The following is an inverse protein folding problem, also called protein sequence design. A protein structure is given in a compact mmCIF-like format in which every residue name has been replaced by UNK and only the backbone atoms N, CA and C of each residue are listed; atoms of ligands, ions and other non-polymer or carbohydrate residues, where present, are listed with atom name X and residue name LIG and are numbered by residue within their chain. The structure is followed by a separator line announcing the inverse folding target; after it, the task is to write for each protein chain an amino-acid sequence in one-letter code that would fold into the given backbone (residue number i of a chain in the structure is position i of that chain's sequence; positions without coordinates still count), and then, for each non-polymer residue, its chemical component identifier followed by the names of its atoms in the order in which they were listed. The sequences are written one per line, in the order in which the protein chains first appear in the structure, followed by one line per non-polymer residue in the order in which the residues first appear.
data_IF_261170673721
#
_entry.id   IF_261170673721
#
_cell.length_a   1.000
_cell.length_b   1.000
_cell.length_c   1.000
_cell.angle_alpha   90.00
_cell.angle_beta   90.00
_cell.angle_gamma   90.00
#
_symmetry.space_group_name_H-M   'P 1'
#
loop_
_entity.id
_entity.type
_entity.pdbx_description
1 polymer ?
#
# COMPACT_ATOMS: atom_id res chain seq x y z
N UNK A 1 45.70 -2.32 -4.62
CA UNK A 1 44.62 -2.59 -5.67
C UNK A 1 43.90 -1.55 -6.38
N UNK A 2 43.41 -1.66 -7.36
CA UNK A 2 42.50 -0.26 -8.03
C UNK A 2 41.42 -1.07 -7.71
N UNK A 3 40.28 -0.02 -7.07
CA UNK A 3 38.93 -0.47 -7.26
C UNK A 3 38.41 -0.42 -8.76
N UNK A 4 37.79 -1.56 -9.08
CA UNK A 4 36.76 -1.70 -10.33
C UNK A 4 35.88 -0.60 -10.52
N UNK A 5 35.89 0.74 -11.76
CA UNK A 5 34.80 1.60 -11.76
C UNK A 5 33.70 0.63 -11.93
N UNK A 6 32.78 1.82 -11.50
CA UNK A 6 30.89 1.32 -11.48
C UNK A 6 30.67 1.69 -12.58
N UNK A 7 30.34 0.72 -13.28
CA UNK A 7 30.06 0.23 -14.67
C UNK A 7 28.59 1.65 -14.60
N UNK A 8 28.40 2.71 -15.28
CA UNK A 8 27.34 3.16 -15.07
C UNK A 8 26.50 2.46 -16.11
N UNK A 9 25.38 1.44 -15.70
CA UNK A 9 24.12 0.97 -16.38
C UNK A 9 23.06 1.56 -16.63
N UNK A 10 22.99 3.00 -16.39
CA UNK A 10 21.53 3.41 -16.58
C UNK A 10 21.79 4.02 -18.20
N UNK A 11 20.25 3.56 -19.05
CA UNK A 11 19.59 3.49 -19.84
C UNK A 11 19.47 4.98 -20.72
N UNK A 12 19.24 5.89 -20.06
CA UNK A 12 19.47 7.58 -20.54
C UNK A 12 20.49 8.44 -19.42
N UNK A 13 21.34 9.27 -20.09
CA UNK A 13 22.00 10.91 -19.13
C UNK A 13 21.21 11.32 -18.11
N UNK A 14 21.65 11.29 -17.06
CA UNK A 14 20.82 12.15 -15.92
C UNK A 14 21.26 13.59 -16.34
N UNK A 15 19.66 14.25 -16.62
CA UNK A 15 19.95 16.12 -16.34
C UNK A 15 19.95 16.58 -14.98
N UNK A 16 20.72 17.50 -14.23
CA UNK A 16 20.07 18.14 -12.92
C UNK A 16 18.86 18.66 -13.04
N UNK A 17 17.92 17.99 -12.04
CA UNK A 17 16.75 18.41 -11.18
C UNK A 17 17.25 18.82 -9.97
N UNK A 18 16.79 20.23 -9.49
CA UNK A 18 16.57 20.57 -8.06
C UNK A 18 15.30 20.69 -7.94
N UNK A 19 13.91 19.74 -7.57
CA UNK A 19 12.86 20.05 -7.48
C UNK A 19 12.43 19.01 -6.56
N UNK A 20 10.94 19.50 -5.86
CA UNK A 20 10.26 18.44 -4.53
C UNK A 20 9.46 17.72 -5.95
N UNK A 21 8.92 16.14 -5.61
CA UNK A 21 8.27 15.60 -6.34
C UNK A 21 7.22 14.91 -5.24
N UNK A 22 6.06 14.36 -5.78
CA UNK A 22 5.13 13.27 -5.17
C UNK A 22 5.35 12.23 -6.26
N UNK A 23 5.61 11.17 -5.28
CA UNK A 23 5.69 10.29 -6.12
C UNK A 23 4.32 9.15 -4.71
N UNK A 24 3.48 7.88 -6.23
CA UNK A 24 2.33 6.89 -5.38
C UNK A 24 2.96 6.13 -5.90
N UNK A 25 2.97 5.15 -4.67
CA UNK A 25 3.48 4.15 -4.77
C UNK A 25 2.03 2.92 -4.32
N UNK A 26 2.60 2.28 -4.85
CA UNK A 26 1.16 0.85 -4.79
C UNK A 26 2.14 -0.25 -4.22
N UNK A 27 1.91 -0.94 -3.48
CA UNK A 27 2.30 -1.79 -2.66
C UNK A 27 1.08 -3.14 -2.14
N UNK A 28 1.69 -4.43 -2.12
CA UNK A 28 1.08 -5.41 -1.24
C UNK A 28 0.81 -5.26 -0.16
N UNK A 29 0.01 -5.40 0.63
CA UNK A 29 -0.30 -5.85 2.24
C UNK A 29 -0.77 -6.75 2.46
N UNK A 30 -0.27 -7.88 3.59
CA UNK A 30 -1.10 -8.98 3.99
C UNK A 30 -2.30 -8.44 5.06
N UNK A 31 -3.74 -8.79 4.40
CA UNK A 31 -5.05 -7.95 5.67
C UNK A 31 -5.15 -9.19 6.43
N UNK A 32 -4.99 -9.07 7.91
CA UNK A 32 -4.78 -9.94 8.97
C UNK A 32 -6.29 -10.24 9.57
N UNK A 33 -6.83 -8.80 9.41
CA UNK A 33 -8.47 -9.12 10.11
C UNK A 33 -9.06 -7.35 9.12
N UNK A 34 -10.39 -7.57 9.05
CA UNK A 34 -11.54 -6.48 8.66
C UNK A 34 -12.65 -6.28 9.44
N UNK A 35 -13.13 -5.14 9.85
CA UNK A 35 -14.14 -4.37 9.84
C UNK A 35 -15.07 -3.20 9.26
N UNK A 36 -16.22 -2.94 9.42
CA UNK A 36 -16.84 -2.26 8.20
C UNK A 36 -15.67 -0.78 8.38
N UNK A 37 -15.28 -0.52 9.49
CA UNK A 37 -14.37 0.93 9.59
C UNK A 37 -13.15 0.48 9.76
N UNK A 38 -12.73 0.06 9.44
CA UNK A 38 -10.95 -0.78 9.05
C UNK A 38 -10.67 -1.93 8.96
N UNK A 39 -9.10 -1.91 9.29
CA UNK A 39 -8.47 -2.96 8.47
C UNK A 39 -7.21 -3.08 9.59
N UNK A 40 -6.22 -4.46 9.90
CA UNK A 40 -5.51 -4.53 10.54
C UNK A 40 -4.51 -5.24 9.70
N UNK A 41 -3.37 -4.62 9.37
CA UNK A 41 -2.54 -5.39 7.80
C UNK A 41 -1.15 -5.50 8.35
N UNK A 42 -0.35 -6.28 7.20
CA UNK A 42 0.87 -6.25 7.58
C UNK A 42 2.04 -5.86 6.27
N UNK A 43 2.65 -5.02 6.18
CA UNK A 43 3.90 -4.20 5.37
C UNK A 43 5.41 -4.33 5.59
N UNK A 44 6.10 -4.60 4.31
CA UNK A 44 7.66 -4.47 4.93
C UNK A 44 7.30 -3.13 5.18
N UNK A 45 6.88 -2.13 4.24
CA UNK A 45 7.51 -0.54 4.26
C UNK A 45 6.82 -0.06 5.86
N UNK A 46 8.33 1.12 5.63
CA UNK A 46 7.86 2.06 6.67
C UNK A 46 6.94 2.76 6.71
N UNK A 47 6.02 2.76 7.57
CA UNK A 47 4.40 3.31 7.89
C UNK A 47 4.88 4.60 8.74
N UNK A 48 4.18 5.69 8.55
CA UNK A 48 4.17 6.81 9.55
C UNK A 48 2.41 6.75 10.25
N UNK A 49 1.82 7.16 11.27
CA UNK A 49 0.47 7.13 11.69
C UNK A 49 0.17 8.40 10.88
N UNK A 50 -1.37 8.76 10.57
CA UNK A 50 -1.87 9.86 10.06
C UNK A 50 -1.49 9.86 8.32
N UNK A 51 -0.67 9.14 7.95
CA UNK A 51 -0.25 8.38 6.45
C UNK A 51 -2.02 8.61 5.64
N UNK A 52 -2.37 8.79 5.22
CA UNK A 52 -3.09 8.75 3.76
C UNK A 52 -2.65 7.74 2.99
N UNK A 53 -4.09 6.70 2.44
CA UNK A 53 -3.86 5.32 1.73
C UNK A 53 -5.02 5.23 0.81
N UNK A 54 -4.91 5.14 -0.14
CA UNK A 54 -6.14 4.76 -1.47
C UNK A 54 -5.88 2.45 -1.07
N UNK A 55 -6.95 1.89 -0.67
CA UNK A 55 -6.98 0.66 -0.46
C UNK A 55 -7.85 0.56 -1.69
N UNK A 56 -6.69 -0.60 -2.62
CA UNK A 56 -7.32 -1.79 -3.38
C UNK A 56 -8.10 -3.04 -2.82
N UNK A 57 -9.11 -3.70 -1.94
CA UNK A 57 -9.51 -4.58 -1.93
C UNK A 57 -10.30 -5.47 -2.26
N UNK A 58 -9.70 -7.22 -2.06
CA UNK A 58 -10.85 -8.14 -2.57
C UNK A 58 -12.20 -7.96 -3.01
N UNK A 59 -12.69 -8.37 -3.44
CA UNK A 59 -14.39 -7.60 -4.09
C UNK A 59 -14.68 -6.81 -4.65
N UNK A 60 -13.26 -6.08 -5.20
CA UNK A 60 -13.29 -4.69 -6.37
C UNK A 60 -13.75 -3.58 -5.42
N UNK A 61 -13.74 -3.34 -4.21
CA UNK A 61 -13.83 -2.27 -3.39
C UNK A 61 -12.57 -1.44 -3.16
N UNK A 62 -12.62 0.11 -3.73
CA UNK A 62 -11.86 1.01 -3.04
C UNK A 62 -11.79 2.22 -2.19
N UNK A 63 -10.49 1.64 -1.10
CA UNK A 63 -11.23 2.85 -0.06
C UNK A 63 -10.03 3.67 0.69
N UNK A 64 -10.10 4.83 0.70
CA UNK A 64 -9.15 6.13 1.13
C UNK A 64 -9.46 5.64 3.10
N UNK A 65 -8.25 5.41 3.66
CA UNK A 65 -7.72 5.21 4.58
C UNK A 65 -6.89 6.47 5.79
N UNK A 66 -6.36 6.23 6.81
CA UNK A 66 -5.96 6.43 7.76
C UNK A 66 -5.18 5.81 8.23
N UNK A 67 -3.77 5.65 8.84
CA UNK A 67 -3.05 4.92 9.33
C UNK A 67 -3.33 5.34 10.60
N UNK A 68 -3.86 4.55 11.73
CA UNK A 68 -4.56 4.95 13.11
C UNK A 68 -3.14 4.65 14.07
N UNK A 69 -2.48 3.48 13.60
CA UNK A 69 -1.10 3.18 14.97
C UNK A 69 -0.31 1.90 13.96
N UNK A 70 0.91 2.03 14.30
CA UNK A 70 1.60 1.28 13.45
C UNK A 70 2.43 0.50 14.51
N UNK A 71 2.70 -0.40 14.76
CA UNK A 71 3.88 -1.74 15.74
C UNK A 71 4.91 -2.29 15.43
N UNK A 72 6.11 -1.98 14.61
CA UNK A 72 6.35 -3.09 13.63
C UNK A 72 5.95 -2.48 12.10
N UNK A 73 5.82 -3.99 11.88
CA UNK A 73 5.16 -4.41 10.46
C UNK A 73 4.16 -4.82 10.15
N UNK A 74 2.92 -4.12 11.65
CA UNK A 74 2.17 -4.47 11.56
C UNK A 74 1.15 -2.98 11.91
N UNK A 75 -0.04 -2.38 11.79
CA UNK A 75 -0.60 -1.03 11.27
C UNK A 75 -1.78 -1.56 11.10
N UNK A 76 -2.75 -0.44 11.82
CA UNK A 76 -4.04 -0.50 11.75
C UNK A 76 -4.62 0.94 11.11
N UNK A 77 -5.50 0.53 10.20
CA UNK A 77 -6.02 2.08 9.27
C UNK A 77 -7.32 2.31 9.57
N UNK A 78 -7.76 3.38 9.57
CA UNK A 78 -9.49 3.62 9.42
C UNK A 78 -9.55 4.10 8.24
N UNK A 79 -10.63 3.95 7.72
CA UNK A 79 -11.52 4.10 6.61
C UNK A 79 -12.22 5.16 6.99
N UNK A 80 -11.60 6.30 5.96
CA UNK A 80 -12.96 7.35 5.82
C UNK A 80 -14.39 7.39 5.23
N UNK A 81 -14.71 6.05 4.97
CA UNK A 81 -16.28 5.51 4.98
C UNK A 81 -16.41 4.74 5.33
N UNK A 82 -17.31 3.93 6.10
CA UNK A 82 -17.14 2.46 6.27
C UNK A 82 -17.42 1.60 4.77
N UNK A 83 -17.01 0.49 4.72
CA UNK A 83 -17.55 -0.74 3.62
C UNK A 83 -18.84 -0.70 4.16
N UNK A 84 -19.62 -1.06 3.08
CA UNK A 84 -21.02 -1.71 3.49
C UNK A 84 -20.87 -2.94 3.45
N UNK A 85 -21.83 -3.60 4.48
CA UNK A 85 -21.89 -5.56 4.64
C UNK A 85 -21.75 -6.40 3.41
N UNK A 86 -22.27 -5.43 1.91
CA UNK A 86 -21.84 -6.74 1.00
C UNK A 86 -20.19 -6.56 0.75
N UNK A 87 -19.66 -5.25 1.01
CA UNK A 87 -18.02 -4.61 0.68
C UNK A 87 -17.24 -6.01 1.99
N UNK A 88 -17.49 -5.63 2.91
CA UNK A 88 -16.90 -6.25 4.24
C UNK A 88 -17.31 -8.00 4.05
N UNK A 89 -18.30 -8.53 3.52
CA UNK A 89 -18.31 -9.61 3.16
C UNK A 89 -17.61 -10.56 1.89
N UNK A 90 -17.45 -9.50 0.88
CA UNK A 90 -17.02 -10.11 -0.30
C UNK A 90 -14.71 -9.58 -0.06
N UNK A 91 -14.69 -8.73 0.96
CA UNK A 91 -13.42 -8.84 1.48
C UNK A 91 -13.07 -9.83 2.47
N UNK A 92 -13.91 -10.77 3.27
CA UNK A 92 -13.63 -11.67 4.31
C UNK A 92 -13.93 -13.17 3.34
N UNK A 93 -14.59 -13.12 2.79
CA UNK A 93 -14.56 -14.45 1.65
C UNK A 93 -13.58 -14.23 0.92
N UNK A 94 -13.28 -13.38 0.84
CA UNK A 94 -11.77 -13.77 -0.08
C UNK A 94 -10.81 -14.40 0.34
N UNK A 95 -9.64 -15.33 -0.36
CA UNK A 95 -9.15 -16.21 -0.57
C UNK A 95 -7.71 -15.40 0.44
N UNK A 96 -7.07 -16.23 0.61
CA UNK A 96 -5.29 -15.73 1.16
C UNK A 96 -4.75 -15.24 -0.11
N UNK A 97 -5.05 -15.82 -1.06
CA UNK A 97 -4.34 -15.30 -2.62
C UNK A 97 -5.95 -14.57 -3.51
N UNK A 98 -6.31 -14.24 -3.13
CA UNK A 98 -7.18 -12.92 -3.69
C UNK A 98 -6.15 -12.04 -3.44
N UNK A 99 -6.11 -12.14 -5.38
CA UNK A 99 -5.13 -10.74 -5.68
C UNK A 99 -5.90 -9.70 -5.77
N UNK A 100 -5.06 -8.76 -4.89
CA UNK A 100 -5.57 -7.32 -5.34
C UNK A 100 -6.02 -7.15 -6.33
N UNK A 101 -7.24 -6.34 -7.07
CA UNK A 101 -7.61 -6.38 -8.05
C UNK A 101 -6.40 -4.99 -8.32
N UNK A 102 -5.05 -5.66 -9.37
CA UNK A 102 -4.14 -4.80 -9.81
C UNK A 102 -4.77 -3.93 -10.67
N UNK A 103 -5.07 -2.67 -10.65
CA UNK A 103 -4.65 -1.59 -11.34
C UNK A 103 -4.68 -1.93 -12.87
N UNK A 104 -5.64 -1.99 -13.21
CA UNK A 104 -5.79 -2.85 -14.72
C UNK A 104 -6.56 -1.62 -15.23
N UNK A 105 -5.70 -0.76 -16.28
CA UNK A 105 -5.82 0.40 -17.42
C UNK A 105 -5.43 1.95 -16.84
#
# INVERSE_FOLDING_TARGET
MASKPLIDNRREPRIPAECRGLARLAVSIEILDASAAGLRARTTLPLATGTLMKLSLPGGSERHARIAWVEGATFGCEFMKPLTPRELRGLVDATANAAPYAICE
#
